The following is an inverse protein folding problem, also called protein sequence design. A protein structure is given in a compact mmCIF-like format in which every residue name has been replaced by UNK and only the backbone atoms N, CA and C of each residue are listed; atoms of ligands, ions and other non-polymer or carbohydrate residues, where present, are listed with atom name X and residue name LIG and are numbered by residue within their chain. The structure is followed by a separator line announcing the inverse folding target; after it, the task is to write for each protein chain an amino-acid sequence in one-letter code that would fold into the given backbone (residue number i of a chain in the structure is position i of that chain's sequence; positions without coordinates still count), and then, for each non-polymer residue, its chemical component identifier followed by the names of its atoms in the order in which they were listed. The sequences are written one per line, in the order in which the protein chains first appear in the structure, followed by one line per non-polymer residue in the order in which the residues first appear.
data_IF_051264002797
#
_entry.id   IF_051264002797
#
_cell.length_a   1.000
_cell.length_b   1.000
_cell.length_c   1.000
_cell.angle_alpha   90.00
_cell.angle_beta   90.00
_cell.angle_gamma   90.00
#
_symmetry.space_group_name_H-M   'P 1'
#
loop_
_entity.id
_entity.type
_entity.pdbx_description
1 polymer ?
#
# COMPACT_ATOMS: atom_id res chain seq x y z
N UNK A 1 -3.23 16.78 4.44
CA UNK A 1 -3.48 18.15 4.29
C UNK A 1 -5.17 18.43 4.51
N UNK A 2 -5.87 18.00 3.29
CA UNK A 2 -7.03 17.33 3.10
C UNK A 2 -7.88 17.24 4.52
N UNK A 3 -7.12 16.23 5.51
CA UNK A 3 -8.01 15.78 6.66
C UNK A 3 -8.07 17.62 7.72
N UNK A 4 -7.25 17.97 7.64
CA UNK A 4 -7.27 19.32 8.16
C UNK A 4 -8.06 20.22 7.53
N UNK A 5 -8.31 20.10 6.48
CA UNK A 5 -8.82 21.05 5.82
C UNK A 5 -10.69 20.75 5.70
N UNK A 6 -10.98 19.18 5.82
CA UNK A 6 -12.25 18.38 5.63
C UNK A 6 -13.06 19.08 7.15
N UNK A 7 -11.61 18.35 8.55
CA UNK A 7 -12.33 19.31 9.71
C UNK A 7 -12.56 20.36 9.55
N UNK A 8 -11.95 21.97 9.15
CA UNK A 8 -11.96 23.32 9.27
C UNK A 8 -13.14 23.42 8.43
N UNK A 9 -13.78 22.88 7.16
CA UNK A 9 -14.96 22.82 6.77
C UNK A 9 -16.29 22.07 7.15
N UNK A 10 -15.90 20.71 8.43
CA UNK A 10 -16.82 19.74 8.87
C UNK A 10 -17.58 18.98 7.96
N UNK A 11 -16.56 18.83 6.61
CA UNK A 11 -16.88 17.70 5.38
C UNK A 11 -16.41 16.31 5.61
N UNK A 12 -15.72 16.18 6.98
CA UNK A 12 -15.13 15.00 7.08
C UNK A 12 -15.81 13.65 7.11
N UNK A 13 -15.90 12.81 6.08
CA UNK A 13 -17.02 11.19 6.09
C UNK A 13 -16.17 10.04 5.41
N UNK A 14 -16.78 9.03 5.60
CA UNK A 14 -15.75 7.70 5.27
C UNK A 14 -15.88 7.44 4.24
N UNK A 15 -16.03 7.73 3.05
CA UNK A 15 -15.70 8.45 1.93
C UNK A 15 -14.18 8.80 1.52
N UNK A 16 -14.09 10.26 1.85
CA UNK A 16 -12.72 10.82 2.40
C UNK A 16 -11.48 9.80 2.70
N UNK A 17 -12.18 9.43 3.76
CA UNK A 17 -11.22 8.09 4.67
C UNK A 17 -10.52 6.93 3.55
N UNK A 18 -11.66 6.53 2.89
CA UNK A 18 -11.27 5.23 1.87
C UNK A 18 -10.79 6.06 0.84
N UNK A 19 -11.17 7.23 0.53
CA UNK A 19 -10.00 8.12 -0.31
C UNK A 19 -8.65 8.22 -0.38
N UNK A 20 -8.91 8.90 1.25
CA UNK A 20 -7.05 9.03 1.39
C UNK A 20 -6.21 8.08 1.23
N UNK A 21 -6.73 6.83 1.86
CA UNK A 21 -6.08 5.56 1.97
C UNK A 21 -5.57 4.99 0.93
N UNK A 22 -7.05 5.00 -0.39
CA UNK A 22 -6.54 4.44 -1.37
C UNK A 22 -5.28 4.98 -2.22
N UNK A 23 -5.32 6.29 -2.27
CA UNK A 23 -4.56 7.39 -3.10
C UNK A 23 -2.81 6.97 -2.07
N UNK A 24 -3.12 6.74 -0.48
CA UNK A 24 -1.77 6.79 -0.09
C UNK A 24 -1.20 4.85 -0.81
N UNK A 25 -2.24 4.22 -0.24
CA UNK A 25 -1.82 3.01 -1.28
C UNK A 25 -1.13 3.00 -2.80
N UNK A 26 -1.68 3.65 -3.53
CA UNK A 26 -1.35 4.14 -5.13
C UNK A 26 -0.13 4.49 -4.95
N UNK A 27 0.62 5.78 -4.05
CA UNK A 27 1.83 6.12 -3.79
C UNK A 27 3.03 5.37 -2.61
N UNK A 28 2.34 4.25 -2.16
CA UNK A 28 3.39 2.89 -2.01
C UNK A 28 3.75 2.15 -2.93
N UNK A 29 3.12 2.34 -4.44
CA UNK A 29 3.30 1.49 -5.38
C UNK A 29 4.52 2.45 -5.93
N UNK A 30 4.24 3.57 -6.23
CA UNK A 30 5.07 4.50 -6.67
C UNK A 30 6.01 4.73 -5.82
N UNK A 31 6.27 4.67 -4.42
CA UNK A 31 7.68 4.77 -3.72
C UNK A 31 8.40 3.35 -3.59
N UNK A 32 7.82 2.46 -4.53
CA UNK A 32 9.06 1.01 -4.32
C UNK A 32 8.83 1.28 -6.08
N UNK A 33 8.63 1.65 -6.99
CA UNK A 33 9.62 2.02 -8.09
C UNK A 33 10.23 3.04 -8.09
N UNK A 34 10.23 4.28 -7.06
CA UNK A 34 11.15 5.22 -7.35
C UNK A 34 12.61 4.92 -6.32
N UNK A 35 12.22 3.74 -5.30
CA UNK A 35 13.13 3.28 -4.73
C UNK A 35 14.11 2.60 -5.44
N UNK A 36 13.77 1.94 -6.34
CA UNK A 36 14.01 0.97 -6.62
C UNK A 36 14.94 1.77 -8.09
N UNK A 37 14.35 2.71 -8.63
CA UNK A 37 15.08 3.55 -9.84
C UNK A 37 16.56 4.60 -9.00
N UNK A 38 16.35 5.13 -7.51
CA UNK A 38 16.86 5.98 -7.23
C UNK A 38 18.18 5.01 -6.86
N UNK A 39 17.96 3.99 -6.23
CA UNK A 39 19.00 3.03 -5.58
C UNK A 39 19.84 2.25 -6.88
N UNK A 40 19.66 2.44 -8.29
CA UNK A 40 19.92 1.70 -9.51
C UNK A 40 19.90 -0.34 -9.18
N UNK A 41 18.81 -0.12 -8.76
CA UNK A 41 18.31 -1.62 -8.01
C UNK A 41 17.78 -2.26 -9.71
N UNK A 42 17.21 -1.62 -10.85
CA UNK A 42 16.99 -1.99 -11.91
C UNK A 42 17.85 -2.02 -13.18
N UNK A 43 19.42 -1.87 -13.04
CA UNK A 43 20.00 -2.16 -13.83
C UNK A 43 20.94 -3.54 -13.63
N UNK A 44 20.57 -4.21 -14.67
CA UNK A 44 21.31 -5.61 -14.63
C UNK A 44 22.39 -6.01 -13.77
N UNK A 45 23.56 -4.96 -14.12
CA UNK A 45 24.83 -5.28 -13.65
C UNK A 45 24.48 -4.90 -11.83
N UNK A 46 23.28 -4.44 -11.29
CA UNK A 46 23.38 -4.41 -9.69
C UNK A 46 21.70 -5.13 -9.64
N UNK A 47 21.96 -5.96 -9.58
CA UNK A 47 20.43 -6.90 -9.19
C UNK A 47 21.15 -7.77 -8.47
N UNK A 48 20.45 -6.87 -7.02
CA UNK A 48 20.94 -8.13 -6.06
C UNK A 48 19.46 -8.43 -5.38
N UNK A 49 18.67 -9.69 -5.14
CA UNK A 49 17.06 -9.83 -5.04
C UNK A 49 17.24 -9.46 -3.20
N UNK A 50 17.88 -9.48 -2.26
CA UNK A 50 17.55 -8.51 -1.37
C UNK A 50 17.20 -7.01 -1.15
N UNK A 51 18.36 -6.55 -1.86
CA UNK A 51 17.73 -5.51 -2.00
C UNK A 51 17.02 -4.66 -2.64
N UNK A 52 16.46 -5.61 -4.14
CA UNK A 52 14.98 -5.47 -4.79
C UNK A 52 14.14 -5.46 -3.56
N UNK A 53 13.93 -6.46 -3.15
CA UNK A 53 12.87 -7.34 -2.15
C UNK A 53 12.78 -6.40 -1.05
N UNK A 54 14.10 -5.49 -0.77
CA UNK A 54 13.89 -4.74 0.92
C UNK A 54 13.42 -3.49 0.54
N UNK A 55 13.73 -2.80 -0.96
CA UNK A 55 12.90 -1.61 -1.53
C UNK A 55 11.45 -1.48 -1.99
N UNK A 56 11.51 -2.67 -2.53
CA UNK A 56 9.60 -3.16 -2.94
C UNK A 56 9.07 -3.63 -1.96
N UNK A 57 9.37 -4.12 -0.56
CA UNK A 57 8.73 -4.29 0.92
C UNK A 57 8.68 -2.84 1.90
N UNK A 58 9.18 -1.82 1.65
CA UNK A 58 9.08 -0.63 2.47
C UNK A 58 8.01 0.43 2.25
N UNK A 59 7.97 0.21 1.48
CA UNK A 59 6.08 1.55 1.21
C UNK A 59 5.19 0.59 1.27
N UNK A 60 4.92 -1.19 0.88
CA UNK A 60 4.20 -2.00 0.96
C UNK A 60 3.92 -2.51 2.23
N UNK A 61 5.17 -3.14 3.06
CA UNK A 61 4.64 -3.76 4.40
C UNK A 61 4.10 -2.86 5.66
N UNK A 62 5.00 -1.72 6.01
CA UNK A 62 4.15 -1.26 7.07
C UNK A 62 3.35 -0.45 6.69
N UNK A 63 2.60 -0.12 5.36
CA UNK A 63 1.51 0.63 5.33
C UNK A 63 0.12 -0.16 5.61
N UNK A 64 0.74 -1.92 4.84
CA UNK A 64 -0.41 -3.10 5.49
C UNK A 64 -0.86 -3.07 6.41
N UNK A 65 -0.04 -3.11 7.35
CA UNK A 65 0.50 -3.43 8.93
C UNK A 65 -0.50 -2.53 9.49
N UNK A 66 0.14 -1.02 9.62
CA UNK A 66 -0.83 0.36 9.71
C UNK A 66 -2.30 0.15 9.78
N UNK A 67 -2.80 0.18 8.05
CA UNK A 67 -3.99 -0.48 7.88
C UNK A 67 -5.48 -1.14 8.61
N UNK A 68 -4.54 -2.27 8.90
CA UNK A 68 -4.50 -3.70 9.80
C UNK A 68 -4.48 -3.28 10.65
N UNK A 69 -3.91 -2.90 11.49
CA UNK A 69 -3.84 -1.90 13.02
C UNK A 69 -4.61 -1.24 13.40
N UNK A 70 -4.89 -0.27 12.33
CA UNK A 70 -5.77 1.19 12.39
C UNK A 70 -7.60 0.11 12.52
N UNK A 71 -7.82 -0.84 11.61
CA UNK A 71 -9.16 -1.61 11.30
C UNK A 71 -9.21 -2.62 12.48
N UNK A 72 -8.22 -2.80 13.97
CA UNK A 72 -8.71 -3.57 14.97
C UNK A 72 -8.78 -2.48 16.26
N UNK A 73 -8.05 -1.97 15.81
CA UNK A 73 -7.63 -0.39 17.30
C UNK A 73 -8.78 0.46 16.93
N UNK A 74 -9.21 0.91 15.55
CA UNK A 74 -10.73 1.86 15.43
C UNK A 74 -9.37 3.54 15.08
N UNK A 75 -8.28 3.23 15.12
CA UNK A 75 -7.72 4.69 14.71
C UNK A 75 -6.21 4.43 13.98
N UNK A 76 -5.79 5.41 13.01
CA UNK A 76 -4.32 4.89 13.02
C UNK A 76 -2.86 5.47 14.04
N UNK A 77 -2.75 5.16 14.59
CA UNK A 77 -1.43 5.61 15.27
C UNK A 77 -0.19 5.62 14.30
N UNK A 78 0.06 6.77 14.66
CA UNK A 78 1.54 7.16 14.42
C UNK A 78 1.79 8.53 15.12
N UNK A 79 2.73 7.80 15.56
CA UNK A 79 4.31 7.72 17.01
C UNK A 79 5.31 9.38 16.20
N UNK A 80 5.47 10.25 17.16
CA UNK A 80 6.63 11.10 17.01
C UNK A 80 6.99 11.12 15.86
N UNK A 81 8.00 9.10 15.77
CA UNK A 81 8.70 8.99 14.70
C UNK A 81 7.82 7.82 14.00
N UNK A 82 7.53 7.69 12.48
CA UNK A 82 6.52 6.84 11.98
C UNK A 82 6.87 6.91 10.60
N UNK A 83 6.63 5.37 10.10
CA UNK A 83 6.48 5.60 8.37
C UNK A 83 6.61 6.78 7.48
N UNK A 84 5.19 7.20 7.52
CA UNK A 84 5.39 8.06 6.47
C UNK A 84 5.91 9.51 6.06
N UNK A 85 6.21 9.97 7.68
CA UNK A 85 6.25 10.94 7.86
C UNK A 85 8.43 11.06 7.20
N UNK A 86 8.89 9.64 7.84
CA UNK A 86 10.21 9.70 7.90
C UNK A 86 11.10 8.87 6.41
N UNK A 87 9.92 7.92 5.71
CA UNK A 87 10.23 6.81 4.87
C UNK A 87 9.99 8.18 3.59
N UNK A 88 8.98 9.19 3.48
CA UNK A 88 9.00 10.08 2.77
C UNK A 88 10.55 11.14 2.75
N UNK A 89 10.77 11.43 3.88
CA UNK A 89 11.85 12.00 4.00
C UNK A 89 13.37 11.60 3.97
N UNK A 90 13.44 10.42 3.80
CA UNK A 90 14.54 9.50 3.86
C UNK A 90 14.40 9.20 2.05
N UNK A 91 13.27 8.93 1.54
CA UNK A 91 13.19 8.72 -0.10
C UNK A 91 13.57 10.02 -0.75
N UNK A 92 13.07 11.02 -0.08
CA UNK A 92 13.69 12.33 -0.32
C UNK A 92 15.07 12.38 -0.55
N UNK A 93 15.87 12.43 0.61
CA UNK A 93 17.02 12.19 0.77
C UNK A 93 18.20 11.43 0.07
N UNK A 94 17.21 10.71 -0.65
CA UNK A 94 17.70 9.15 -1.38
C UNK A 94 18.07 9.67 -3.05
N UNK A 95 16.86 10.25 -3.19
CA UNK A 95 16.67 11.03 -4.39
C UNK A 95 17.45 12.05 -4.78
N UNK A 96 17.68 12.66 -3.97
CA UNK A 96 18.67 14.05 -3.99
C UNK A 96 19.91 13.46 -4.02
N UNK A 97 20.49 12.23 -3.35
CA UNK A 97 21.37 11.50 -3.65
C UNK A 97 21.99 11.05 -4.84
N UNK A 98 21.17 10.45 -4.97
CA UNK A 98 21.22 9.55 -6.57
C UNK A 98 21.00 11.10 -7.72
N UNK A 99 20.67 11.88 -7.50
CA UNK A 99 20.51 12.95 -8.58
C UNK A 99 21.61 13.47 -8.51
N UNK A 100 22.42 13.82 -7.31
CA UNK A 100 23.72 14.71 -7.10
C UNK A 100 25.01 13.57 -7.74
N UNK A 101 24.84 12.20 -7.33
CA UNK A 101 26.05 11.34 -7.60
C UNK A 101 25.58 10.32 -8.69
N UNK A 102 24.91 9.99 -9.14
CA UNK A 102 24.38 8.90 -9.61
C UNK A 102 23.86 7.94 -8.85
N UNK A 103 23.14 6.87 -9.63
CA UNK A 103 22.08 6.01 -9.19
C UNK A 103 23.63 4.76 -8.88
N UNK A 104 24.02 4.35 -9.21
CA UNK A 104 25.63 3.63 -9.72
C UNK A 104 26.57 3.87 -8.35
N UNK A 105 26.31 5.36 -7.92
CA UNK A 105 27.02 5.31 -6.35
C UNK A 105 26.68 4.54 -5.10
N UNK A 106 25.30 3.97 -5.12
CA UNK A 106 25.05 3.20 -4.19
C UNK A 106 25.49 1.99 -4.00
N UNK A 107 25.59 0.91 -5.46
CA UNK A 107 26.65 0.04 -5.45
C UNK A 107 28.16 0.17 -5.51
N UNK A 108 28.75 1.53 -5.35
CA UNK A 108 30.56 1.70 -5.15
C UNK A 108 30.78 1.24 -3.92
N UNK A 109 31.68 0.23 -3.95
CA UNK A 109 32.57 -0.23 -2.64
C UNK A 109 32.93 0.98 -1.84
N UNK A 110 33.19 1.01 -0.76
CA UNK A 110 33.82 2.12 0.30
C UNK A 110 34.28 1.40 1.27
N UNK A 111 35.24 1.48 1.73
CA UNK A 111 36.01 0.84 3.16
C UNK A 111 34.93 1.43 4.08
N UNK A 112 34.90 0.06 4.68
CA UNK A 112 33.78 -0.05 5.59
C UNK A 112 33.45 1.23 6.27
N UNK A 113 31.83 1.55 5.77
CA UNK A 113 31.61 2.71 5.48
C UNK A 113 30.91 2.71 7.25
N UNK A 114 30.91 1.47 8.12
CA UNK A 114 30.34 1.38 9.53
C UNK A 114 31.39 1.09 10.14
N UNK A 115 32.41 1.14 9.98
CA UNK A 115 33.52 0.50 11.28
C UNK A 115 33.39 -0.31 11.75
N UNK A 116 32.23 -1.37 11.38
CA UNK A 116 32.07 -3.03 11.69
C UNK A 116 32.34 -3.79 10.96
N UNK A 117 33.53 -4.07 11.72
CA UNK A 117 34.72 -5.14 10.54
C UNK A 117 33.82 -6.45 10.28
N UNK A 118 32.62 -7.04 10.94
CA UNK A 118 31.90 -8.02 11.41
C UNK A 118 30.66 -7.87 10.19
N UNK A 119 30.39 -6.62 9.91
CA UNK A 119 29.66 -6.75 8.94
C UNK A 119 30.26 -6.40 7.49
N UNK A 120 29.65 -7.44 6.82
CA UNK A 120 30.31 -7.55 5.34
C UNK A 120 29.79 -6.27 3.80
N UNK A 121 29.08 -4.90 4.52
CA UNK A 121 28.67 -4.16 4.26
C UNK A 121 29.33 -3.37 3.44
N UNK A 122 29.62 -2.90 2.81
CA UNK A 122 30.54 -2.47 1.59
C UNK A 122 30.22 -1.39 0.83
N UNK A 123 28.76 -1.31 0.77
CA UNK A 123 27.81 -0.94 -0.53
C UNK A 123 26.57 0.18 0.63
N UNK A 124 26.62 1.51 -0.07
CA UNK A 124 25.50 2.17 0.31
C UNK A 124 24.32 1.95 0.66
N UNK A 125 24.04 1.09 -1.00
CA UNK A 125 22.75 0.79 -1.21
C UNK A 125 22.43 -0.40 0.12
N UNK A 126 23.36 -1.71 -0.05
CA UNK A 126 23.29 -1.87 1.36
C UNK A 126 22.85 -1.96 2.65
N UNK A 127 23.33 -0.87 3.17
CA UNK A 127 23.68 -0.36 4.35
C UNK A 127 21.81 0.53 3.96
N UNK A 128 21.38 0.63 3.39
CA UNK A 128 19.91 1.23 3.30
C UNK A 128 18.84 0.16 3.32
N UNK A 129 19.43 -1.00 2.50
CA UNK A 129 18.79 -2.27 2.43
C UNK A 129 18.40 -3.16 3.88
N UNK A 130 19.33 -2.76 4.94
CA UNK A 130 19.49 -3.82 5.68
C UNK A 130 18.52 -2.84 6.74
N UNK A 131 19.14 -1.52 7.37
CA UNK A 131 18.45 -0.70 7.90
C UNK A 131 16.77 -0.30 7.58
N UNK A 132 16.41 -0.62 6.28
CA UNK A 132 15.00 -0.55 6.09
C UNK A 132 14.58 -2.10 6.15
N UNK A 133 14.79 -2.70 6.15
CA UNK A 133 14.72 -4.58 6.30
C UNK A 133 14.02 -4.04 8.01
N UNK A 134 15.69 -3.78 8.50
CA UNK A 134 15.47 -3.84 10.59
C UNK A 134 14.40 -3.18 10.79
N UNK A 135 13.98 -1.55 10.01
CA UNK A 135 13.01 -0.81 10.39
C UNK A 135 11.62 -1.14 10.48
N UNK A 136 11.34 -2.03 9.52
CA UNK A 136 10.10 -2.42 8.70
C UNK A 136 9.72 -3.49 9.57
N UNK A 137 10.87 -4.29 10.47
CA UNK A 137 10.22 -5.40 10.83
C UNK A 137 9.88 -5.09 12.52
N UNK A 138 10.90 -4.37 12.76
CA UNK A 138 10.95 -3.12 13.80
C UNK A 138 9.25 -2.54 14.19
N UNK A 139 8.63 -2.15 12.99
CA UNK A 139 7.45 -1.40 13.31
C UNK A 139 6.10 -2.25 12.74
N UNK A 140 6.53 -3.34 11.96
CA UNK A 140 5.50 -4.09 11.71
C UNK A 140 5.61 -5.00 13.25
N UNK A 141 6.55 -5.71 14.10
CA UNK A 141 6.22 -6.42 15.15
C UNK A 141 5.56 -5.21 15.87
N UNK A 142 5.78 -4.15 15.99
CA UNK A 142 5.27 -3.37 17.45
C UNK A 142 3.50 -2.99 16.59
N UNK A 143 3.15 -2.86 15.63
CA UNK A 143 1.99 -2.97 15.09
C UNK A 143 1.06 -3.99 15.06
N UNK A 144 1.94 -5.20 14.97
CA UNK A 144 1.42 -6.91 15.51
C UNK A 144 0.92 -6.99 17.15
N UNK A 145 1.79 -6.26 18.04
CA UNK A 145 2.20 -6.28 19.32
C UNK A 145 0.50 -5.28 19.91
N UNK A 146 0.46 -4.34 19.26
CA UNK A 146 -0.51 -3.47 19.53
C UNK A 146 -2.07 -3.91 19.51
N UNK A 147 -2.27 -4.82 18.37
CA UNK A 147 -3.49 -5.75 17.99
C UNK A 147 -3.62 -6.57 19.12
N UNK A 148 -2.34 -7.62 19.31
CA UNK A 148 -2.36 -8.59 20.28
C UNK A 148 -2.80 -8.58 21.16
N UNK A 149 -2.46 -7.43 21.85
CA UNK A 149 -2.39 -6.90 23.26
C UNK A 149 -3.89 -6.14 23.34
N UNK A 150 -4.17 -5.75 22.56
CA UNK A 150 -5.72 -4.78 22.77
C UNK A 150 -6.87 -6.08 22.72
N UNK A 151 -7.02 -7.28 21.93
CA UNK A 151 -7.64 -8.24 21.84
C UNK A 151 -7.14 -8.80 22.94
N UNK A 152 -5.75 -9.18 23.82
CA UNK A 152 -5.91 -9.87 25.28
C UNK A 152 -6.72 -9.32 26.07
N UNK A 153 -6.67 -8.15 26.28
CA UNK A 153 -7.53 -7.45 26.83
C UNK A 153 -8.70 -7.37 26.80
N UNK A 154 -9.31 -7.65 25.70
CA UNK A 154 -10.45 -7.43 25.60
C UNK A 154 -11.25 -8.73 25.45
N UNK A 155 -10.48 -10.16 26.12
CA UNK A 155 -10.84 -11.40 26.19
C UNK A 155 -11.14 -11.64 25.17
N UNK A 156 -10.98 -11.46 23.82
CA UNK A 156 -11.17 -11.45 22.26
C UNK A 156 -10.22 -12.36 21.73
N UNK A 157 -10.21 -12.87 20.39
CA UNK A 157 -9.35 -14.41 19.86
C UNK A 157 -8.58 -13.44 19.42
N UNK A 158 -7.27 -13.83 19.01
CA UNK A 158 -6.25 -13.54 18.57
C UNK A 158 -6.05 -14.14 16.95
N UNK A 159 -6.27 -15.10 16.78
CA UNK A 159 -6.49 -15.44 15.52
C UNK A 159 -7.48 -15.31 14.57
N UNK A 160 -8.42 -14.24 14.71
CA UNK A 160 -8.78 -13.93 13.35
C UNK A 160 -8.16 -12.72 13.16
N UNK A 161 -7.51 -11.85 13.86
CA UNK A 161 -6.28 -10.96 13.36
C UNK A 161 -5.00 -11.28 12.73
N UNK A 162 -4.80 -12.39 13.06
CA UNK A 162 -3.70 -13.40 12.25
C UNK A 162 -4.13 -13.71 11.14
N UNK A 163 -4.99 -14.19 10.89
CA UNK A 163 -5.65 -14.62 9.28
C UNK A 163 -6.05 -14.08 8.95
N UNK A 164 -6.28 -12.54 9.05
CA UNK A 164 -6.22 -11.13 8.33
C UNK A 164 -5.30 -10.75 7.86
N UNK A 165 -4.01 -11.09 8.11
CA UNK A 165 -2.44 -11.00 7.22
C UNK A 165 -2.78 -11.72 6.36
N UNK A 166 -2.72 -12.72 6.42
CA UNK A 166 -2.86 -13.92 5.26
C UNK A 166 -2.83 -13.56 3.90
N UNK A 167 -3.54 -12.64 3.18
CA UNK A 167 -4.25 -11.74 1.96
C UNK A 167 -2.90 -11.26 1.18
N UNK A 168 -2.48 -10.17 2.81
CA UNK A 168 -1.16 -9.77 2.28
C UNK A 168 -0.01 -11.04 2.17
N UNK A 169 0.50 -12.04 3.18
CA UNK A 169 1.43 -12.75 3.32
C UNK A 169 1.36 -13.19 2.20
N UNK A 170 0.30 -13.74 1.32
CA UNK A 170 0.14 -14.25 0.19
C UNK A 170 0.87 -13.59 -1.01
N UNK A 171 0.32 -12.44 -1.08
CA UNK A 171 1.14 -11.27 -1.87
C UNK A 171 2.43 -10.66 -1.86
N UNK A 172 2.93 -10.63 -0.71
CA UNK A 172 4.11 -10.48 0.07
C UNK A 172 5.38 -11.78 -0.57
N UNK A 173 4.34 -13.08 -0.64
CA UNK A 173 5.27 -14.15 -0.32
C UNK A 173 5.34 -14.43 -2.19
N UNK A 174 4.18 -14.10 -3.59
CA UNK A 174 4.40 -14.00 -4.27
C UNK A 174 5.34 -13.01 -4.56
N UNK A 175 5.42 -11.84 -4.58
CA UNK A 175 6.55 -10.86 -4.95
C UNK A 175 7.75 -11.46 -4.47
N UNK A 176 8.02 -12.35 -3.30
CA UNK A 176 9.38 -12.38 -3.23
C UNK A 176 9.90 -13.77 -4.12
N UNK A 177 8.84 -14.56 -4.54
CA UNK A 177 9.01 -15.65 -5.27
C UNK A 177 9.63 -15.28 -6.81
N UNK A 178 9.00 -14.02 -7.46
CA UNK A 178 8.87 -13.24 -8.50
C UNK A 178 9.77 -12.63 -8.51
N UNK A 179 10.33 -12.13 -7.49
CA UNK A 179 12.02 -11.45 -7.42
C UNK A 179 12.91 -12.38 -8.31
N UNK A 180 12.98 -13.56 -6.85
CA UNK A 180 13.70 -14.63 -7.30
C UNK A 180 13.64 -15.32 -8.08
N UNK A 181 12.85 -15.55 -9.26
CA UNK A 181 12.24 -16.48 -10.42
C UNK A 181 12.28 -15.70 -11.52
N UNK A 182 11.65 -14.54 -11.83
CA UNK A 182 11.84 -13.79 -12.69
C UNK A 182 11.92 -12.34 -13.01
N UNK A 183 13.42 -12.41 -12.59
CA UNK A 183 13.94 -10.85 -12.25
C UNK A 183 13.75 -10.05 -13.61
N UNK A 184 14.12 -10.54 -14.95
CA UNK A 184 14.08 -10.36 -15.95
C UNK A 184 12.82 -9.58 -16.57
N UNK A 185 11.35 -10.15 -15.85
CA UNK A 185 10.05 -9.51 -15.94
C UNK A 185 10.54 -8.09 -15.67
N UNK A 186 10.74 -7.94 -14.00
CA UNK A 186 11.02 -6.61 -13.16
C UNK A 186 11.78 -5.84 -13.68
N UNK A 187 12.80 -5.96 -14.33
CA UNK A 187 13.98 -5.37 -15.11
C UNK A 187 13.53 -4.74 -16.03
N UNK A 188 12.92 -5.47 -17.22
CA UNK A 188 12.80 -5.00 -18.53
C UNK A 188 11.07 -4.35 -18.52
N UNK A 189 9.93 -4.73 -17.65
CA UNK A 189 9.10 -3.66 -17.51
C UNK A 189 8.89 -3.72 -16.00
N UNK A 190 9.41 -2.83 -15.53
CA UNK A 190 9.12 -2.15 -13.93
C UNK A 190 7.35 -1.98 -13.58
N UNK A 191 7.34 -1.07 -14.63
CA UNK A 191 5.45 -0.33 -14.48
C UNK A 191 4.18 -1.21 -14.75
N UNK A 192 4.88 -2.71 -15.71
CA UNK A 192 4.03 -3.27 -15.52
C UNK A 192 4.02 -5.04 -14.25
N UNK A 193 5.13 -4.80 -13.93
CA UNK A 193 5.00 -5.76 -12.43
C UNK A 193 4.79 -5.33 -11.15
N UNK A 194 5.54 -3.71 -11.24
CA UNK A 194 5.28 -3.44 -10.13
C UNK A 194 3.51 -2.53 -10.26
N UNK A 195 3.53 -2.26 -11.19
CA UNK A 195 1.44 -1.64 -11.20
C UNK A 195 0.67 -2.72 -11.01
N UNK A 196 1.22 -4.00 -11.24
CA UNK A 196 0.23 -4.92 -11.04
C UNK A 196 0.10 -5.46 -9.63
N UNK A 197 1.10 -5.19 -8.87
CA UNK A 197 1.61 -5.72 -7.19
C UNK A 197 0.78 -4.23 -7.13
N UNK A 198 0.48 -3.76 -7.23
CA UNK A 198 0.14 -2.02 -6.59
C UNK A 198 -1.27 -2.33 -6.79
N UNK A 199 -1.73 -2.06 -7.89
CA UNK A 199 -3.20 -2.09 -7.86
C UNK A 199 -3.58 -3.54 -7.16
N UNK A 200 -3.28 -4.66 -7.03
CA UNK A 200 -3.69 -5.94 -5.73
C UNK A 200 -3.68 -5.27 -4.49
N UNK A 201 -2.41 -4.17 -4.08
CA UNK A 201 -2.69 -3.34 -2.86
C UNK A 201 -3.82 -3.09 -2.69
N UNK A 202 -3.68 -1.98 -3.40
CA UNK A 202 -4.86 -0.50 -3.62
C UNK A 202 -6.14 -1.44 -3.10
N UNK A 203 -6.37 -2.63 -3.47
CA UNK A 203 -7.82 -3.23 -3.94
C UNK A 203 -7.44 -3.60 -2.10
N UNK A 204 -6.65 -4.36 -1.52
CA UNK A 204 -6.68 -5.21 0.00
C UNK A 204 -6.81 -3.58 0.89
N UNK A 205 -6.04 -2.47 0.74
CA UNK A 205 -6.22 -1.58 1.46
C UNK A 205 -7.52 -1.13 1.64
N UNK A 206 -8.24 -0.68 0.42
CA UNK A 206 -9.37 -0.02 0.12
C UNK A 206 -10.95 -1.06 0.93
N UNK A 207 -10.36 -2.21 0.42
CA UNK A 207 -11.29 -3.57 1.07
C UNK A 207 -11.30 -3.31 2.77
N UNK A 208 -9.75 -3.37 3.75
CA UNK A 208 -9.62 -3.20 4.51
C UNK A 208 -10.21 -2.03 5.29
N UNK A 209 -9.54 -0.92 4.89
CA UNK A 209 -10.17 0.26 4.59
C UNK A 209 -12.24 0.45 5.03
N UNK A 210 -12.88 0.00 3.83
CA UNK A 210 -14.05 -0.39 3.71
C UNK A 210 -14.70 -1.08 4.71
N UNK A 211 -14.21 -2.21 5.15
CA UNK A 211 -14.48 -3.18 6.45
C UNK A 211 -14.27 -2.37 7.51
N UNK A 212 -13.59 -1.37 7.82
CA UNK A 212 -13.32 -0.49 9.02
C UNK A 212 -14.15 0.51 8.99
N UNK A 213 -14.53 0.72 8.14
CA UNK A 213 -15.67 1.88 8.38
C UNK A 213 -17.13 1.86 8.20
N UNK A 214 -17.24 0.55 7.75
CA UNK A 214 -18.49 -0.02 7.80
C UNK A 214 -18.70 -1.24 8.76
N UNK A 215 -17.93 -1.35 9.97
CA UNK A 215 -18.07 -2.51 11.25
C UNK A 215 -18.20 -3.20 10.68
N UNK A 216 -17.57 -3.68 9.51
CA UNK A 216 -17.73 -5.23 8.83
C UNK A 216 -16.50 -5.89 9.05
N UNK A 217 -16.63 -7.44 9.00
CA UNK A 217 -15.88 -8.33 9.03
C UNK A 217 -14.98 -8.37 7.87
N UNK A 218 -13.82 -8.42 7.57
CA UNK A 218 -12.83 -8.26 6.70
C UNK A 218 -12.70 -9.23 5.70
N UNK A 219 -13.76 -9.12 4.45
CA UNK A 219 -13.43 -10.57 3.77
C UNK A 219 -12.41 -9.78 2.44
N UNK A 220 -11.16 -10.45 2.86
CA UNK A 220 -10.49 -10.30 1.62
C UNK A 220 -10.36 -10.93 0.13
N UNK A 221 -11.31 -12.09 -0.18
CA UNK A 221 -11.50 -12.43 -0.98
C UNK A 221 -12.35 -12.42 -2.07
N UNK A 222 -12.37 -11.45 -2.68
CA UNK A 222 -13.69 -11.06 -3.83
C UNK A 222 -13.83 -11.90 -4.86
N UNK A 223 -15.01 -12.38 -5.20
CA UNK A 223 -15.29 -12.96 -6.12
C UNK A 223 -14.47 -12.69 -7.26
N UNK A 224 -14.94 -11.61 -7.91
CA UNK A 224 -14.03 -10.61 -8.72
C UNK A 224 -12.71 -10.25 -9.10
N UNK A 225 -11.49 -10.38 -8.21
CA UNK A 225 -10.73 -11.20 -8.14
C UNK A 225 -9.99 -12.32 -8.91
N UNK A 226 -11.32 -13.33 -8.83
CA UNK A 226 -11.02 -14.67 -9.01
C UNK A 226 -10.66 -15.10 -11.11
N UNK A 227 -10.95 -14.17 -11.86
CA UNK A 227 -10.85 -14.14 -13.29
C UNK A 227 -9.30 -13.51 -13.30
N UNK A 228 -8.36 -12.85 -12.72
CA UNK A 228 -7.41 -12.48 -12.73
C UNK A 228 -6.13 -13.45 -12.03
N UNK A 229 -6.86 -14.13 -10.82
CA UNK A 229 -6.13 -15.05 -10.19
C UNK A 229 -5.99 -16.51 -11.53
N UNK A 230 -6.91 -16.51 -12.08
CA UNK A 230 -7.36 -17.60 -13.00
C UNK A 230 -6.32 -17.53 -14.12
N UNK A 231 -6.69 -16.20 -14.61
CA UNK A 231 -5.44 -15.68 -15.80
C UNK A 231 -4.23 -16.14 -15.15
N UNK A 232 -3.56 -15.59 -14.08
CA UNK A 232 -2.51 -15.99 -13.70
C UNK A 232 -1.87 -17.30 -13.51
N UNK A 233 -2.59 -17.85 -12.70
CA UNK A 233 -2.60 -19.94 -12.71
C UNK A 233 -2.51 -19.79 -13.98
N UNK A 234 -2.92 -19.67 -14.92
CA UNK A 234 -3.10 -20.52 -16.40
C UNK A 234 -1.61 -19.62 -17.27
N UNK A 235 -1.45 -18.83 -16.61
CA UNK A 235 -0.37 -18.46 -17.47
C UNK A 235 0.87 -19.19 -17.24
N UNK A 236 1.19 -19.13 -15.82
CA UNK A 236 2.38 -20.05 -15.03
C UNK A 236 2.19 -21.47 -15.61
N UNK A 237 1.12 -21.76 -15.28
CA UNK A 237 0.63 -23.35 -15.43
C UNK A 237 1.35 -23.60 -17.34
N UNK A 238 0.89 -22.88 -18.29
CA UNK A 238 1.13 -22.40 -19.46
C UNK A 238 3.06 -22.92 -19.79
N UNK A 239 3.38 -21.91 -18.68
CA UNK A 239 4.77 -21.60 -19.08
C UNK A 239 5.28 -23.25 -18.31
N UNK A 240 5.26 -23.66 -17.54
CA UNK A 240 5.55 -24.74 -16.58
C UNK A 240 5.27 -25.82 -17.72
N UNK A 241 3.71 -26.06 -18.41
CA UNK A 241 3.85 -27.36 -19.22
C UNK A 241 4.70 -27.14 -20.96
N UNK A 242 5.20 -25.83 -20.86
CA UNK A 242 5.89 -26.01 -22.43
C UNK A 242 7.23 -26.05 -21.41
N UNK A 243 7.65 -25.54 -20.87
CA UNK A 243 9.05 -26.52 -19.83
C UNK A 243 9.14 -27.97 -19.85
N UNK A 244 8.45 -28.27 -19.38
CA UNK A 244 7.99 -29.75 -19.26
C UNK A 244 8.34 -30.57 -20.21
N UNK A 245 8.05 -30.08 -21.69
CA UNK A 245 8.32 -30.43 -23.39
C UNK A 245 9.12 -30.26 -23.65
N UNK A 246 10.23 -29.82 -23.08
CA UNK A 246 11.18 -28.91 -23.46
C UNK A 246 11.24 -27.85 -24.46
N UNK A 247 10.27 -26.83 -24.75
CA UNK A 247 9.79 -26.05 -25.50
C UNK A 247 9.64 -24.45 -24.49
N UNK A 248 10.40 -23.57 -25.11
CA UNK A 248 10.12 -22.48 -24.61
C UNK A 248 9.20 -21.80 -25.32
N UNK A 249 8.39 -21.04 -24.58
CA UNK A 249 7.08 -20.12 -24.99
C UNK A 249 8.59 -19.00 -25.62
N UNK A 250 7.60 -18.29 -26.82
CA UNK A 250 8.68 -17.55 -27.39
C UNK A 250 8.00 -16.14 -26.71
N UNK A 251 9.52 -15.77 -25.90
CA UNK A 251 9.17 -13.95 -25.33
C UNK A 251 8.08 -13.21 -26.20
N UNK A 252 7.89 -13.20 -27.30
CA UNK A 252 7.07 -12.19 -27.48
C UNK A 252 5.24 -12.81 -26.98
N UNK A 253 5.19 -14.04 -26.72
CA UNK A 253 3.95 -14.68 -26.31
C UNK A 253 3.81 -14.51 -24.75
N UNK A 254 4.99 -14.80 -23.77
CA UNK A 254 5.12 -14.44 -22.35
C UNK A 254 4.90 -12.81 -21.91
N UNK A 255 5.35 -11.63 -23.16
CA UNK A 255 5.52 -10.66 -23.17
C UNK A 255 3.48 -10.09 -22.83
N UNK A 256 3.16 -10.80 -24.03
CA UNK A 256 1.76 -10.60 -24.35
C UNK A 256 0.62 -10.95 -23.35
N UNK A 257 0.91 -11.79 -22.64
CA UNK A 257 0.34 -12.79 -21.41
C UNK A 257 -0.17 -11.95 -20.46
N UNK A 258 1.44 -11.20 -19.98
CA UNK A 258 1.63 -10.53 -18.47
C UNK A 258 0.82 -8.88 -18.82
N UNK A 259 0.84 -8.63 -20.17
CA UNK A 259 0.50 -7.69 -20.57
C UNK A 259 -1.10 -7.40 -20.67
N UNK A 260 -1.73 -8.34 -20.81
CA UNK A 260 -3.12 -9.00 -20.73
C UNK A 260 -3.19 -9.10 -19.21
N UNK A 261 -2.72 -9.82 -18.59
CA UNK A 261 -3.08 -9.78 -17.12
C UNK A 261 -2.81 -8.84 -16.28
N UNK A 262 -2.00 -8.14 -16.63
CA UNK A 262 -1.78 -6.33 -16.00
C UNK A 262 -2.83 -5.42 -16.23
N UNK A 263 -3.29 -5.60 -17.65
CA UNK A 263 -4.58 -4.65 -18.54
C UNK A 263 -5.76 -5.25 -17.53
N UNK A 264 -6.15 -6.83 -17.32
CA UNK A 264 -7.14 -6.89 -16.13
C UNK A 264 -6.89 -6.89 -14.94
N UNK A 265 -5.90 -6.48 -14.52
CA UNK A 265 -5.71 -6.32 -12.89
C UNK A 265 -6.00 -4.81 -12.45
N UNK A 266 -5.36 -4.06 -13.76
CA UNK A 266 -5.69 -2.46 -13.65
C UNK A 266 -7.05 -1.94 -14.08
N UNK A 267 -7.75 -2.85 -15.00
CA UNK A 267 -8.76 -2.37 -15.01
C UNK A 267 -9.85 -2.47 -14.03
N UNK A 268 -9.80 -3.92 -13.92
CA UNK A 268 -10.51 -4.33 -12.54
C UNK A 268 -10.47 -3.27 -10.92
N UNK A 269 -9.05 -2.96 -10.85
CA UNK A 269 -9.09 -2.30 -9.90
C UNK A 269 -9.32 -0.98 -9.76
N UNK A 270 -9.30 -0.76 -11.34
CA UNK A 270 -9.68 1.29 -11.68
C UNK A 270 -11.40 0.79 -11.46
N UNK A 271 -12.43 -0.25 -11.87
CA UNK A 271 -13.74 -0.16 -12.14
C UNK A 271 -13.64 -0.33 -10.57
N UNK A 272 -13.48 -1.19 -9.45
CA UNK A 272 -13.28 -1.44 -8.71
C UNK A 272 -13.56 0.16 -7.71
N UNK A 273 -12.36 0.75 -7.39
CA UNK A 273 -12.69 2.40 -7.26
C UNK A 273 -13.54 3.27 -7.43
N UNK A 274 -14.22 2.97 -8.93
CA UNK A 274 -15.11 3.64 -9.39
C UNK A 274 -16.47 3.79 -8.95
N UNK A 275 -16.47 2.14 -8.73
CA UNK A 275 -17.60 1.40 -7.72
C UNK A 275 -17.91 2.06 -6.72
N UNK A 276 -16.64 1.61 -5.66
CA UNK A 276 -17.06 2.01 -4.27
C UNK A 276 -16.90 3.46 -4.19
N UNK A 277 -16.03 4.45 -4.66
CA UNK A 277 -16.62 5.76 -4.28
C UNK A 277 -17.97 6.05 -5.47
N UNK A 278 -18.83 5.47 -6.12
CA UNK A 278 -19.95 5.96 -6.82
C UNK A 278 -20.82 5.54 -5.42
N UNK A 279 -20.78 4.48 -5.19
CA UNK A 279 -21.88 4.01 -4.26
C UNK A 279 -21.66 4.62 -2.38
N UNK A 280 -20.53 4.96 -2.02
CA UNK A 280 -20.50 5.31 -1.17
C UNK A 280 -20.51 7.19 -1.13
N UNK A 281 -20.37 7.88 -2.09
CA UNK A 281 -21.19 8.83 -2.76
C UNK A 281 -22.32 8.45 -2.52
N UNK A 282 -23.08 8.00 -3.42
CA UNK A 282 -24.67 7.67 -2.81
C UNK A 282 -25.58 7.34 -1.88
N UNK A 283 -24.72 6.54 -1.13
CA UNK A 283 -24.34 6.33 0.54
C UNK A 283 -24.76 7.23 1.52
N UNK A 284 -23.89 8.16 1.62
CA UNK A 284 -23.39 9.56 1.86
C UNK A 284 -24.09 10.61 1.69
N UNK A 285 -24.75 10.42 0.22
CA UNK A 285 -24.97 11.70 -0.37
C UNK A 285 -24.50 13.01 -0.28
N UNK A 286 -23.06 12.43 -0.51
CA UNK A 286 -22.01 13.08 -1.40
C UNK A 286 -21.62 13.26 -2.70
N UNK A 287 -21.14 14.74 -2.97
CA UNK A 287 -20.34 14.65 -4.30
C UNK A 287 -19.14 14.57 -4.20
N UNK A 288 -18.69 13.74 -4.52
CA UNK A 288 -16.51 13.86 -4.84
C UNK A 288 -16.44 15.04 -5.37
N UNK A 289 -15.52 15.39 -5.05
CA UNK A 289 -14.89 17.09 -4.74
C UNK A 289 -15.58 18.15 -4.65
N UNK A 290 -17.04 18.62 -4.16
CA UNK A 290 -17.62 19.50 -3.76
C UNK A 290 -18.03 19.78 -2.76
N UNK A 291 -18.20 20.56 -1.92
CA UNK A 291 -18.19 20.56 -0.73
C UNK A 291 -19.85 21.51 -0.65
N UNK A 292 -20.86 20.83 0.28
CA UNK A 292 -22.04 21.45 0.34
C UNK A 292 -22.09 23.25 0.69
N UNK A 293 -22.40 23.94 -0.44
CA UNK A 293 -22.39 25.37 0.18
C UNK A 293 -23.56 25.46 1.38
N UNK A 294 -22.98 26.17 2.03
CA UNK A 294 -23.94 26.58 3.58
C UNK A 294 -24.73 27.48 3.07
N UNK A 295 -25.98 26.86 2.22
CA UNK A 295 -27.15 27.44 2.03
C UNK A 295 -27.55 28.12 3.57
N UNK A 296 -27.55 29.29 3.63
CA UNK A 296 -27.69 30.59 4.42
C UNK A 296 -28.78 29.89 5.39
N UNK A 297 -28.32 30.12 6.27
CA UNK A 297 -29.36 29.73 7.74
C UNK A 297 -30.63 30.44 7.40
N UNK A 298 -31.90 30.03 7.80
CA UNK A 298 -32.91 30.69 7.68
C UNK A 298 -32.80 31.76 8.36
N UNK A 299 -32.60 33.58 8.63
CA UNK A 299 -32.65 34.34 9.58
C UNK A 299 -33.79 33.64 10.31
N UNK A 300 -33.74 32.86 11.70
CA UNK A 300 -35.11 32.71 12.25
C UNK A 300 -36.31 34.25 12.77
N UNK A 301 -37.41 33.91 12.03
CA UNK A 301 -38.19 34.63 12.50
C UNK A 301 -38.79 35.19 13.80
N UNK A 302 -38.15 35.76 14.37
CA UNK A 302 -38.55 36.32 15.74
C UNK A 302 -39.97 36.13 15.92
N UNK A 303 -40.98 35.66 16.45
CA UNK A 303 -41.83 35.76 16.28
C UNK A 303 -41.98 36.30 18.15
N UNK A 304 -42.22 37.84 18.04
CA UNK A 304 -42.63 38.14 19.28
C UNK A 304 -43.58 37.60 19.90
N UNK A 305 -43.55 37.02 21.23
CA UNK A 305 -45.49 36.99 21.58
C UNK A 305 -44.92 37.39 22.77
N UNK A 306 -44.89 38.52 23.12
CA UNK A 306 -45.63 38.98 24.52
C UNK A 306 -46.69 39.00 25.10
N UNK A 307 -47.04 38.17 25.80
CA UNK A 307 -48.06 38.28 26.70
C UNK A 307 -48.14 37.66 28.20
N UNK A 308 -47.64 38.45 29.63
CA UNK A 308 -47.15 37.92 30.58
C UNK A 308 -48.14 37.69 31.40
N UNK A 309 -48.75 36.59 32.29
CA UNK A 309 -49.35 36.30 33.55
C UNK A 309 -49.03 35.66 34.64
N UNK A 310 -48.95 36.64 35.23
CA UNK A 310 -48.01 36.10 36.74
C UNK A 310 -49.24 34.92 37.31
N UNK A 311 -48.65 33.52 38.43
CA UNK A 311 -48.93 33.72 39.60
C UNK A 311 -48.64 32.21 39.93
N UNK A 312 -47.89 32.44 41.00
CA UNK A 312 -48.09 31.07 42.37
C UNK A 312 -47.25 29.94 41.39
#
# INVERSE_FOLDING_TARGET
MDGKQARRTQSSNALGMVFDHGCDAINAGIGAINLLVVLGLMSSGMWEPFLVLSAVATPFLPFYVATWEEYYVGALILPVVNGPAEGVLLGVMFSLISGLCGSAWWGKEHASLLALDWLPVTRPGEVVGWFSLASIVLTCLCQIGNVLLLQHRKCRSIVQPLLDLLPFAALAGGVSLLIATEHELLIEAPLLTLGTIAAIFVEQVVSLMLAHMTHSLYVPYHRTLLPAFLLFVALVSLESWEALKGRALSAERLWTLWHAHFLVVFAYTALYLVLIVAELSRVLEVRPFRIKDRGGAPKGKATAVNGGKKMQ
#
